data_IF_890007128176
#
_entry.id   IF_890007128176
#
_cell.length_a   1.000
_cell.length_b   1.000
_cell.length_c   1.000
_cell.angle_alpha   90.00
_cell.angle_beta   90.00
_cell.angle_gamma   90.00
#
_symmetry.space_group_name_H-M   'P 1'
#
loop_
_entity.id
_entity.type
_entity.pdbx_description
1 polymer ?
#
# COMPACT_ATOMS: atom_id res chain seq x y z
N UNK A 1 24.84 0.21 11.22
CA UNK A 1 24.11 0.36 10.34
C UNK A 1 24.92 0.28 8.70
N UNK A 2 25.69 1.12 8.72
CA UNK A 2 26.98 1.12 7.49
C UNK A 2 27.38 -0.26 8.02
N UNK A 3 27.66 -1.36 8.37
CA UNK A 3 28.31 -2.43 8.05
C UNK A 3 27.06 -3.46 7.88
N UNK A 4 26.12 -2.94 8.00
CA UNK A 4 24.62 -4.00 7.91
C UNK A 4 24.73 -3.69 6.59
N UNK A 5 24.44 -2.46 5.97
CA UNK A 5 24.32 -2.13 4.76
C UNK A 5 25.62 -2.46 3.67
N UNK A 6 26.89 -2.44 4.26
CA UNK A 6 28.03 -3.02 3.04
C UNK A 6 28.04 -4.34 3.05
N UNK A 7 27.32 -5.26 4.32
CA UNK A 7 27.60 -6.58 4.34
C UNK A 7 25.88 -7.74 4.12
N UNK A 8 25.42 -6.74 4.32
CA UNK A 8 23.95 -7.46 4.11
C UNK A 8 22.93 -6.40 3.59
N UNK A 9 23.13 -5.61 2.37
CA UNK A 9 22.26 -5.55 1.74
C UNK A 9 21.90 -5.56 0.99
N UNK A 10 21.72 -6.68 0.02
CA UNK A 10 20.92 -7.86 -0.28
C UNK A 10 19.36 -8.04 0.63
N UNK A 11 19.49 -8.32 1.62
CA UNK A 11 18.61 -8.46 2.55
C UNK A 11 17.87 -7.28 2.86
N UNK A 12 18.22 -6.13 2.58
CA UNK A 12 17.92 -4.43 2.92
C UNK A 12 17.03 -4.50 2.04
N UNK A 13 17.32 -4.35 0.98
CA UNK A 13 16.90 -4.09 -0.19
C UNK A 13 15.59 -5.06 -0.42
N UNK A 14 15.99 -6.67 -0.55
CA UNK A 14 14.91 -7.50 -0.94
C UNK A 14 13.77 -7.15 0.58
N UNK A 15 14.25 -6.77 1.99
CA UNK A 15 13.00 -6.16 2.74
C UNK A 15 12.12 -4.54 1.90
N UNK A 16 13.05 -3.79 1.18
CA UNK A 16 12.40 -2.52 0.80
C UNK A 16 11.19 -2.82 -0.16
N UNK A 17 11.80 -4.06 -1.34
CA UNK A 17 11.41 -4.87 -2.21
C UNK A 17 9.69 -5.23 -1.82
N UNK A 18 9.60 -6.32 -1.08
CA UNK A 18 8.31 -6.76 -0.61
C UNK A 18 7.43 -5.64 0.27
N UNK A 19 7.95 -4.44 0.96
CA UNK A 19 7.39 -3.85 1.30
C UNK A 19 6.69 -2.66 0.97
N UNK A 20 7.36 -2.25 -0.81
CA UNK A 20 6.91 -1.00 -1.66
C UNK A 20 5.66 -1.18 -1.86
N UNK A 21 5.19 -2.34 -2.42
CA UNK A 21 3.36 -2.21 -2.26
C UNK A 21 2.43 -2.08 -1.29
N UNK A 22 2.85 -2.10 -0.09
CA UNK A 22 2.35 -1.94 1.36
C UNK A 22 2.47 -0.57 1.44
N UNK A 23 3.31 0.41 1.06
CA UNK A 23 3.73 1.57 1.33
C UNK A 23 3.29 2.20 0.68
N UNK A 24 3.34 2.35 -0.56
CA UNK A 24 2.41 3.04 -1.94
C UNK A 24 1.53 2.86 -2.46
N UNK A 25 0.67 1.74 -1.63
CA UNK A 25 -1.00 1.75 -1.39
C UNK A 25 -1.54 2.00 0.32
N UNK A 26 -0.83 2.22 1.57
CA UNK A 26 -1.39 2.55 2.22
C UNK A 26 -0.63 4.32 2.13
N UNK A 27 0.16 4.65 1.61
CA UNK A 27 0.11 6.43 1.50
C UNK A 27 -0.83 6.96 0.33
N UNK A 28 -0.86 6.05 -0.76
CA UNK A 28 -1.93 6.71 -1.68
C UNK A 28 -3.34 6.70 -0.96
N UNK A 29 -3.51 5.79 -0.33
CA UNK A 29 -5.15 5.69 -0.21
C UNK A 29 -5.57 6.27 1.12
N UNK A 30 -4.58 6.20 2.65
CA UNK A 30 -5.41 7.11 3.59
C UNK A 30 -4.75 8.68 3.33
N UNK A 31 -3.50 8.48 2.31
CA UNK A 31 -3.13 9.95 2.68
C UNK A 31 -3.36 10.90 1.45
N UNK A 32 -2.93 10.18 -0.12
CA UNK A 32 -3.49 11.06 -1.46
C UNK A 32 -4.86 11.22 -1.36
N UNK A 33 -5.99 9.94 -1.38
CA UNK A 33 -6.78 10.17 -1.99
C UNK A 33 -8.19 10.72 -1.10
N UNK A 34 -7.38 11.62 0.18
CA UNK A 34 -8.26 12.30 0.98
C UNK A 34 -7.73 14.12 0.38
N UNK A 35 -6.67 13.93 -0.37
CA UNK A 35 -6.52 15.49 -0.80
C UNK A 35 -7.48 15.22 -2.35
N UNK A 36 -6.85 14.13 -3.05
CA UNK A 36 -7.48 14.01 -4.16
C UNK A 36 -9.11 14.10 -3.89
N UNK A 37 -10.06 13.61 -3.18
CA UNK A 37 -11.60 14.14 -3.40
C UNK A 37 -11.57 15.07 -2.96
N UNK A 38 -10.75 15.98 -2.46
CA UNK A 38 -11.11 17.57 -1.91
C UNK A 38 -10.63 18.39 -3.23
N UNK A 39 -9.36 18.29 -3.96
CA UNK A 39 -9.25 19.27 -5.14
C UNK A 39 -9.70 18.30 -6.43
N UNK A 40 -9.97 17.35 -7.10
CA UNK A 40 -10.17 16.88 -8.16
C UNK A 40 -11.72 16.54 -7.79
N UNK A 41 -12.46 16.04 -7.38
CA UNK A 41 -13.91 15.62 -6.79
C UNK A 41 -14.74 17.29 -6.42
N UNK A 42 -14.16 18.05 -5.62
CA UNK A 42 -14.88 19.47 -4.75
C UNK A 42 -15.15 19.01 -3.63
N UNK A 43 -14.72 17.55 -2.78
CA UNK A 43 -15.69 16.99 -1.93
C UNK A 43 -15.45 18.15 -0.68
N UNK A 44 -16.11 18.16 0.60
CA UNK A 44 -15.68 19.16 1.60
C UNK A 44 -14.57 18.52 2.49
N UNK A 45 -13.84 18.91 3.01
CA UNK A 45 -12.74 18.39 3.45
C UNK A 45 -13.27 17.42 4.54
N UNK A 46 -14.46 18.13 5.54
CA UNK A 46 -15.11 17.04 6.77
C UNK A 46 -15.27 15.75 6.24
N UNK A 47 -15.93 15.87 5.04
CA UNK A 47 -16.65 14.47 4.72
C UNK A 47 -15.45 14.03 3.69
N UNK A 48 -14.62 14.35 3.31
CA UNK A 48 -13.63 13.14 2.72
C UNK A 48 -12.70 12.47 4.13
N UNK A 49 -12.86 13.49 5.23
CA UNK A 49 -12.50 12.91 6.56
C UNK A 49 -12.49 11.75 7.09
N UNK A 50 -14.06 12.18 6.96
CA UNK A 50 -15.25 11.37 7.63
C UNK A 50 -15.13 9.95 7.03
N UNK A 51 -14.92 9.53 5.59
CA UNK A 51 -15.14 8.79 4.91
C UNK A 51 -13.63 8.20 5.06
N UNK A 52 -12.92 8.85 4.89
CA UNK A 52 -11.20 8.39 5.49
C UNK A 52 -11.08 7.53 6.73
N UNK A 53 -11.98 7.94 7.95
CA UNK A 53 -11.72 7.48 8.88
C UNK A 53 -12.33 6.60 9.10
N UNK A 54 -13.47 6.17 8.33
CA UNK A 54 -14.12 4.93 8.53
C UNK A 54 -13.51 4.15 7.98
N UNK A 55 -12.81 4.70 6.35
CA UNK A 55 -12.11 3.03 6.23
C UNK A 55 -10.79 3.19 6.70
N UNK A 56 -10.02 3.60 7.55
CA UNK A 56 -9.16 3.53 8.25
C UNK A 56 -9.69 2.19 9.66
N UNK A 57 -10.98 2.34 10.00
CA UNK A 57 -11.64 1.89 11.13
C UNK A 57 -11.56 0.03 10.77
N UNK A 58 -12.59 0.24 9.11
CA UNK A 58 -12.86 -1.23 8.55
C UNK A 58 -10.59 -1.74 7.80
N UNK A 59 -10.16 -1.41 8.08
CA UNK A 59 -8.53 -1.74 7.67
C UNK A 59 -8.45 -2.64 8.78
N UNK A 60 -8.24 -1.89 9.82
CA UNK A 60 -8.32 -3.04 11.38
C UNK A 60 -8.55 -4.27 11.37
N UNK A 61 -10.04 -5.00 11.27
CA UNK A 61 -10.49 -6.32 10.87
C UNK A 61 -9.83 -7.02 9.78
N UNK A 62 -9.86 -6.33 8.71
CA UNK A 62 -8.85 -6.83 7.39
C UNK A 62 -7.63 -7.54 7.47
N UNK A 63 -6.99 -6.48 8.27
CA UNK A 63 -5.70 -7.11 8.88
C UNK A 63 -5.23 -7.71 9.71
N UNK A 64 -6.14 -8.07 10.72
CA UNK A 64 -6.43 -9.22 11.31
C UNK A 64 -7.08 -10.30 10.73
N UNK A 65 -7.58 -10.80 9.98
CA UNK A 65 -8.68 -11.46 9.37
C UNK A 65 -7.35 -11.95 8.51
N UNK A 66 -6.61 -10.92 7.88
CA UNK A 66 -5.64 -11.67 7.07
C UNK A 66 -4.62 -12.24 7.60
N UNK A 67 -4.04 -11.26 8.78
CA UNK A 67 -2.92 -12.15 9.49
C UNK A 67 -3.34 -13.70 9.69
N UNK A 68 -4.87 -14.01 10.03
CA UNK A 68 -5.45 -15.19 10.48
C UNK A 68 -5.01 -16.08 9.52
N UNK A 69 -5.80 -15.58 8.59
CA UNK A 69 -5.61 -16.46 7.16
C UNK A 69 -4.56 -16.59 6.13
N UNK A 70 -3.67 -15.81 6.85
CA UNK A 70 -2.02 -16.05 6.38
C UNK A 70 -1.55 -17.37 6.75
N UNK A 71 -1.94 -17.67 7.90
CA UNK A 71 -1.38 -18.81 9.05
C UNK A 71 -1.82 -19.66 8.36
N UNK A 72 -2.93 -19.74 8.20
CA UNK A 72 -3.83 -21.12 7.10
C UNK A 72 -3.43 -21.23 6.09
N UNK A 73 -3.43 -20.71 5.08
CA UNK A 73 -3.37 -20.67 4.10
C UNK A 73 -1.67 -20.29 3.16
N UNK A 74 -1.21 -19.68 4.25
CA UNK A 74 0.34 -19.55 3.85
C UNK A 74 0.31 -18.10 3.18
N UNK A 75 1.53 -17.92 3.32
CA UNK A 75 1.61 -15.92 3.73
C UNK A 75 2.08 -15.86 1.87
N UNK A 76 2.36 -16.52 0.70
CA UNK A 76 2.54 -15.96 -0.20
C UNK A 76 1.49 -16.09 -1.28
N UNK A 77 0.53 -16.78 -1.17
CA UNK A 77 -0.65 -16.91 -1.95
C UNK A 77 -1.43 -15.49 -1.86
N UNK A 78 -1.86 -15.18 -0.03
CA UNK A 78 -2.28 -14.21 0.72
C UNK A 78 -1.72 -13.31 -0.41
N UNK A 79 -0.09 -13.03 0.08
CA UNK A 79 -0.13 -12.07 -0.51
C UNK A 79 0.03 -11.23 -2.01
N UNK A 80 0.74 -12.47 -2.77
CA UNK A 80 -0.15 -12.94 -4.69
C UNK A 80 -1.26 -12.17 -4.68
N UNK A 81 -2.49 -12.30 -4.10
CA UNK A 81 -4.04 -12.23 -3.77
C UNK A 81 -4.62 -10.69 -3.77
N UNK A 82 -3.54 -10.05 -2.78
CA UNK A 82 -3.51 -8.88 -2.09
C UNK A 82 -3.12 -8.15 -3.30
N UNK A 83 -1.78 -8.56 -4.04
CA UNK A 83 -1.16 -7.79 -5.00
C UNK A 83 -1.97 -7.92 -6.03
N UNK A 84 -2.40 -8.80 -6.72
CA UNK A 84 -3.81 -9.18 -8.04
C UNK A 84 -4.63 -8.14 -7.92
N UNK A 85 -5.76 -8.12 -6.51
CA UNK A 85 -6.65 -7.24 -6.05
C UNK A 85 -6.51 -6.11 -6.28
N UNK A 86 -5.37 -5.75 -5.81
CA UNK A 86 -4.41 -4.34 -5.71
C UNK A 86 -4.57 -3.57 -7.45
N UNK A 87 -3.82 -4.23 -8.04
CA UNK A 87 -3.54 -4.61 -9.90
C UNK A 87 -4.84 -3.79 -10.53
N UNK A 88 -6.03 -5.62 -10.43
CA UNK A 88 -7.14 -4.89 -11.22
C UNK A 88 -7.65 -4.39 -10.30
N UNK A 89 -7.71 -3.70 -9.16
CA UNK A 89 -8.93 -2.84 -8.54
C UNK A 89 -8.67 -1.26 -8.89
N UNK A 90 -7.30 -1.33 -9.02
CA UNK A 90 -6.81 0.29 -8.79
C UNK A 90 -7.46 1.11 -10.10
N UNK A 91 -7.87 0.99 -11.07
CA UNK A 91 -8.46 1.48 -11.89
C UNK A 91 -10.02 1.52 -11.61
N UNK A 92 -10.70 0.18 -11.38
CA UNK A 92 -12.67 0.02 -11.51
C UNK A 92 -12.87 1.28 -10.36
N UNK A 93 -11.65 0.94 -8.93
CA UNK A 93 -12.65 1.32 -7.45
C UNK A 93 -12.22 2.84 -7.36
N UNK A 94 -11.13 3.54 -7.95
CA UNK A 94 -10.47 4.70 -8.51
C UNK A 94 -11.56 5.79 -9.30
N UNK A 95 -12.46 5.07 -9.90
CA UNK A 95 -13.66 5.17 -11.01
C UNK A 95 -14.72 5.28 -9.88
N UNK A 96 -14.87 4.21 -9.03
CA UNK A 96 -15.75 4.09 -8.39
C UNK A 96 -16.20 5.47 -7.54
N UNK A 97 -14.99 6.05 -7.23
CA UNK A 97 -14.41 6.95 -6.33
C UNK A 97 -14.80 8.49 -7.14
N UNK A 98 -14.34 8.14 -7.86
CA UNK A 98 -14.80 9.42 -8.73
C UNK A 98 -16.08 9.86 -8.94
N UNK A 99 -17.08 9.96 -8.07
CA UNK A 99 -18.66 9.74 -8.60
C UNK A 99 -19.64 11.20 -7.51
N UNK A 100 -19.98 11.47 -7.84
CA UNK A 100 -20.66 12.51 -7.03
C UNK A 100 -21.64 11.94 -6.03
N UNK A 101 -21.95 10.53 -5.80
CA UNK A 101 -22.61 9.76 -4.86
C UNK A 101 -21.82 9.35 -3.34
N UNK A 102 -21.54 10.24 -2.15
CA UNK A 102 -20.66 9.52 -1.07
C UNK A 102 -20.82 7.64 -1.10
N UNK A 103 -22.03 7.81 -1.03
CA UNK A 103 -21.98 5.75 -0.61
C UNK A 103 -21.18 5.09 -2.12
N UNK A 104 -21.26 5.21 -3.19
CA UNK A 104 -19.78 5.33 -4.08
C UNK A 104 -18.74 5.54 -4.28
N UNK A 105 -18.27 6.63 -2.95
CA UNK A 105 -16.97 7.13 -2.81
C UNK A 105 -16.21 6.24 -2.27
N UNK A 106 -17.75 5.95 -0.92
CA UNK A 106 -16.87 5.42 0.03
C UNK A 106 -16.90 3.49 -0.02
N UNK A 107 -17.80 3.24 -1.32
CA UNK A 107 -17.51 1.80 -1.59
C UNK A 107 -16.25 1.66 -2.24
N UNK A 108 -16.03 2.49 -3.24
CA UNK A 108 -14.68 2.17 -3.81
C UNK A 108 -13.68 2.35 -2.93
N UNK A 109 -13.42 3.24 -2.05
CA UNK A 109 -12.56 3.52 -0.49
C UNK A 109 -12.33 1.83 -0.18
N UNK A 110 -13.42 1.68 0.65
CA UNK A 110 -13.51 0.36 1.47
C UNK A 110 -13.23 -0.96 0.40
N UNK A 111 -13.35 -1.02 -0.73
CA UNK A 111 -12.67 -1.93 -1.83
C UNK A 111 -11.01 -1.94 -2.03
N UNK A 112 -10.78 -0.95 -1.78
CA UNK A 112 -9.51 -0.52 -1.47
C UNK A 112 -8.49 -0.60 -0.36
N UNK A 113 -9.27 -0.43 0.52
CA UNK A 113 -8.88 -1.26 1.84
C UNK A 113 -8.75 -3.19 2.14
N UNK A 114 -9.21 -3.62 1.32
CA UNK A 114 -8.86 -5.44 1.31
C UNK A 114 -7.62 -6.03 0.90
N UNK A 115 -7.43 -4.90 -0.55
CA UNK A 115 -6.08 -5.53 -0.41
C UNK A 115 -5.00 -4.66 -0.04
N UNK A 116 -5.12 -3.26 0.58
CA UNK A 116 -4.06 -2.85 1.52
C UNK A 116 -4.23 -3.36 2.78
N UNK A 117 -4.82 -3.71 3.41
CA UNK A 117 -5.24 -4.72 4.72
C UNK A 117 -4.81 -5.42 5.08
N UNK A 118 -4.86 -6.43 3.31
CA UNK A 118 -4.46 -8.01 3.41
C UNK A 118 -2.84 -7.89 3.32
N UNK A 119 -2.41 -7.24 2.51
CA UNK A 119 -0.91 -7.05 2.41
C UNK A 119 -0.31 -6.22 3.69
N UNK A 120 -1.06 -5.07 4.20
CA UNK A 120 -0.19 -4.66 5.73
C UNK A 120 -0.37 -6.18 7.17
N UNK A 121 -1.49 -6.49 6.78
CA UNK A 121 -1.91 -8.05 7.74
C UNK A 121 -0.80 -8.71 8.20
N UNK A 122 -0.17 -9.29 6.62
CA UNK A 122 0.93 -10.36 6.45
C UNK A 122 2.36 -9.58 6.81
N UNK A 123 2.32 -8.14 6.24
CA UNK A 123 3.54 -8.12 5.80
C UNK A 123 4.65 -8.43 7.42
N UNK A 124 4.33 -8.39 8.41
CA UNK A 124 5.24 -8.44 9.64
C UNK A 124 5.32 -9.74 9.72
N UNK A 125 4.89 -11.02 9.20
CA UNK A 125 5.35 -11.83 9.32
C UNK A 125 6.16 -12.17 8.04
N UNK A 126 5.60 -11.85 7.41
CA UNK A 126 6.84 -12.41 5.77
C UNK A 126 8.34 -11.16 6.21
N UNK A 127 8.39 -10.31 6.83
CA UNK A 127 9.48 -9.68 6.92
C UNK A 127 10.32 -10.34 7.62
N UNK A 128 9.72 -10.59 9.04
CA UNK A 128 10.63 -11.67 9.97
C UNK A 128 11.14 -13.22 9.46
N UNK A 129 10.29 -13.38 8.57
CA UNK A 129 10.77 -14.96 7.56
C UNK A 129 12.05 -14.69 7.07
N UNK A 130 11.58 -13.72 6.18
CA UNK A 130 12.83 -13.17 5.19
C UNK A 130 13.90 -13.42 5.52
N UNK A 131 14.39 -12.44 6.97
CA UNK A 131 16.07 -12.53 7.14
C UNK A 131 15.94 -13.24 8.34
N UNK A 132 16.80 -14.25 8.65
CA UNK A 132 17.28 -15.08 9.31
C UNK A 132 18.93 -13.82 10.53
N UNK A 133 18.80 -14.49 11.64
CA UNK A 133 19.80 -14.39 12.14
C UNK A 133 20.02 -12.71 12.93
N UNK A 134 21.21 -12.86 13.29
CA UNK A 134 21.44 -11.24 14.05
C UNK A 134 21.62 -9.83 13.17
N UNK A 135 21.21 -9.91 12.39
CA UNK A 135 21.09 -8.26 11.38
C UNK A 135 19.49 -8.42 11.25
N UNK A 136 18.62 -9.80 11.62
CA UNK A 136 16.93 -9.03 11.06
C UNK A 136 16.57 -7.68 11.81
N UNK A 137 16.39 -7.59 12.64
CA UNK A 137 15.91 -6.40 13.01
C UNK A 137 16.39 -5.08 12.24
N UNK A 138 17.67 -5.23 12.41
CA UNK A 138 18.20 -4.11 11.64
C UNK A 138 18.02 -4.22 10.14
N UNK A 139 18.16 -5.26 9.49
CA UNK A 139 17.52 -5.58 7.85
C UNK A 139 15.90 -5.11 7.67
N UNK A 140 15.12 -5.24 8.52
CA UNK A 140 13.85 -4.46 8.50
C UNK A 140 13.49 -3.73 8.98
N UNK A 141 14.17 -2.87 9.59
CA UNK A 141 14.21 -1.43 10.00
C UNK A 141 14.66 -0.46 9.18
N UNK A 142 16.08 -1.31 7.92
CA UNK A 142 16.18 -0.27 7.58
C UNK A 142 15.62 -0.19 5.69
N UNK A 143 15.11 -1.57 5.30
CA UNK A 143 14.39 -1.76 4.59
C UNK A 143 12.92 -1.18 4.36
N UNK A 144 11.99 -1.26 5.65
CA UNK A 144 11.16 -1.19 5.92
C UNK A 144 11.02 0.83 5.78
N UNK A 145 12.16 1.22 6.55
CA UNK A 145 11.89 3.19 6.51
C UNK A 145 12.55 3.11 5.09
N UNK A 146 12.89 2.60 3.94
CA UNK A 146 13.59 2.76 2.80
C UNK A 146 11.98 3.32 2.19
N UNK A 147 11.36 1.87 2.22
CA UNK A 147 9.85 1.72 1.94
C UNK A 147 8.97 2.82 1.84
N UNK A 148 8.56 2.75 3.28
CA UNK A 148 7.64 3.49 3.89
C UNK A 148 7.98 5.33 3.91
N UNK A 149 9.54 5.35 4.20
CA UNK A 149 10.10 6.62 4.95
C UNK A 149 10.12 7.28 3.48
N UNK A 150 10.86 6.84 2.66
CA UNK A 150 11.44 6.89 1.20
C UNK A 150 9.81 7.21 0.08
N UNK A 151 9.91 6.12 -0.15
CA UNK A 151 9.41 5.50 -1.48
C UNK A 151 7.31 6.01 -1.20
N UNK A 152 6.91 5.27 0.08
CA UNK A 152 5.61 5.76 0.75
C UNK A 152 5.47 7.54 0.77
N UNK A 153 6.49 7.61 1.45
CA UNK A 153 6.38 9.49 1.72
C UNK A 153 6.46 10.35 0.57
N UNK A 154 7.23 9.82 -0.31
CA UNK A 154 7.04 10.41 -1.97
C UNK A 154 5.95 10.27 -2.91
N UNK A 155 4.71 8.97 -2.36
CA UNK A 155 3.68 8.93 -2.94
C UNK A 155 2.95 9.74 -3.45
N UNK A 156 2.41 10.74 -2.09
CA UNK A 156 1.17 11.67 -2.11
C UNK A 156 1.41 12.54 -3.56
N UNK A 157 3.36 13.01 -3.26
CA UNK A 157 3.59 13.77 -4.34
C UNK A 157 4.04 13.89 -5.42
N UNK A 158 3.96 12.60 -5.72
CA UNK A 158 4.09 11.30 -7.33
C UNK A 158 2.71 11.34 -7.69
N UNK A 159 2.02 11.21 -6.76
CA UNK A 159 0.46 11.24 -7.28
C UNK A 159 0.16 12.47 -7.95
N UNK A 160 -0.03 13.63 -7.11
CA UNK A 160 -0.43 15.04 -7.29
C UNK A 160 0.25 15.79 -8.57
N UNK A 161 1.65 14.97 -8.50
CA UNK A 161 2.43 15.57 -9.97
C UNK A 161 1.81 14.45 -11.07
N UNK A 162 1.32 13.67 -11.21
CA UNK A 162 1.23 12.51 -12.01
C UNK A 162 -0.47 13.41 -12.75
N UNK A 163 -1.12 13.07 -11.87
CA UNK A 163 -2.63 14.46 -12.04
C UNK A 163 -2.67 15.68 -12.68
N UNK A 164 -1.49 16.65 -12.27
CA UNK A 164 -1.08 18.16 -12.67
C UNK A 164 -0.40 17.79 -14.43
N UNK A 165 0.37 16.70 -14.57
CA UNK A 165 0.70 16.65 -15.54
C UNK A 165 0.46 15.73 -17.08
N UNK A 166 -0.39 15.22 -16.94
CA UNK A 166 -1.25 14.42 -17.27
C UNK A 166 -2.78 14.57 -17.51
N UNK A 167 -2.78 15.79 -16.94
CA UNK A 167 -4.40 15.95 -17.16
C UNK A 167 -6.08 14.57 -16.62
N UNK A 168 -5.18 13.90 -15.93
CA UNK A 168 -6.24 12.61 -15.77
C UNK A 168 -6.52 11.91 -14.57
N UNK A 169 -7.70 12.19 -13.84
CA UNK A 169 -7.91 12.54 -12.70
C UNK A 169 -7.64 10.91 -12.24
N UNK A 170 -7.54 10.19 -13.03
CA UNK A 170 -7.31 8.53 -12.78
C UNK A 170 -5.62 8.22 -12.95
N UNK A 171 -5.11 9.13 -13.30
CA UNK A 171 -3.30 9.02 -13.30
C UNK A 171 -2.73 8.48 -11.89
N UNK A 172 -3.18 8.52 -10.74
CA UNK A 172 -2.59 8.01 -9.10
C UNK A 172 -2.88 6.66 -9.46
N UNK A 173 -3.88 5.82 -10.23
CA UNK A 173 -4.11 3.93 -10.32
C UNK A 173 -2.55 3.63 -11.05
N UNK A 174 -1.63 4.62 -11.84
CA UNK A 174 -0.55 3.35 -12.28
C UNK A 174 0.35 3.64 -11.17
N UNK A 175 0.44 4.49 -10.17
CA UNK A 175 1.26 3.99 -9.08
C UNK A 175 0.99 2.55 -8.19
N UNK A 176 -0.36 2.37 -8.16
CA UNK A 176 -1.29 1.41 -7.44
C UNK A 176 -0.78 0.08 -8.87
N UNK A 177 -0.40 0.18 -9.71
CA UNK A 177 -0.24 -0.60 -10.98
C UNK A 177 1.21 -0.96 -10.62
N UNK A 178 2.25 -0.16 -10.89
CA UNK A 178 3.48 -0.23 -10.47
C UNK A 178 3.93 -0.69 -9.49
N UNK A 179 3.50 -0.73 -8.13
CA UNK A 179 3.89 -0.75 -7.02
C UNK A 179 3.95 -2.66 -7.13
N UNK A 180 2.80 -3.50 -7.50
CA UNK A 180 3.46 -4.71 -6.98
C UNK A 180 4.11 -5.16 -8.10
N UNK A 181 4.64 -4.35 -9.85
CA UNK A 181 5.05 -4.61 -10.49
C UNK A 181 6.79 -5.17 -9.84
N UNK A 182 7.28 -3.98 -8.71
CA UNK A 182 8.79 -3.67 -8.47
C UNK A 182 8.47 -5.29 -7.00
N UNK A 183 7.80 -5.00 -6.32
CA UNK A 183 7.78 -6.05 -5.34
C UNK A 183 7.78 -7.48 -5.80
N UNK A 184 7.03 -7.98 -7.32
CA UNK A 184 6.69 -9.25 -7.60
C UNK A 184 8.07 -9.92 -8.06
N UNK A 185 8.92 -9.07 -8.41
CA UNK A 185 10.57 -9.84 -8.86
C UNK A 185 11.03 -10.13 -7.17
N UNK A 186 11.19 -9.58 -6.40
CA UNK A 186 11.60 -9.75 -4.64
C UNK A 186 11.10 -11.55 -4.35
N UNK A 187 12.12 -12.20 -3.85
CA UNK A 187 11.52 -13.59 -3.80
C UNK A 187 11.18 -13.31 -2.29
N UNK A 188 9.94 -13.80 -2.31
CA UNK A 188 9.17 -14.36 -1.11
C UNK A 188 9.65 -15.60 -0.05
N UNK A 189 9.99 -15.24 1.06
CA UNK A 189 10.27 -16.61 1.73
C UNK A 189 9.30 -17.77 2.17
#
# INVERSE_FOLDING_TARGET
>A
LLETFRHHGRAVMRIAGITIFNAVGFYLMFLYVVTWLQTVDGIPPARALEINTVSMFFLLPVMLLSGWLSDRLGRRPLMFAAMILGFAGAVPFLWLMHHPDPRLILAGQLALVVPAGMGLGILPSILTEAVAGRVRCTAISLGYNIAFGVIGGLTPLTAAWLVARTEMDLSPARLVIGAPAISVPTPLP
#
